data_IF_226496844249
#
_entry.id   IF_226496844249
#
_cell.length_a   1.000
_cell.length_b   1.000
_cell.length_c   1.000
_cell.angle_alpha   90.00
_cell.angle_beta   90.00
_cell.angle_gamma   90.00
#
_symmetry.space_group_name_H-M   'P 1'
#
loop_
_entity.id
_entity.type
_entity.pdbx_description
1 polymer ?
#
# COMPACT_ATOMS: atom_id res chain seq x y z
N UNK A 1 -8.04 34.20 -10.12
CA UNK A 1 -8.26 32.89 -9.88
C UNK A 1 -7.28 32.56 -9.16
N UNK A 2 -7.29 32.01 -7.97
CA UNK A 2 -6.04 31.25 -7.47
C UNK A 2 -5.74 30.07 -8.25
N UNK A 3 -4.46 29.85 -8.46
CA UNK A 3 -4.14 28.60 -9.25
C UNK A 3 -4.69 27.32 -8.03
N UNK A 4 -4.87 26.26 -8.78
CA UNK A 4 -5.53 25.19 -7.70
C UNK A 4 -3.41 24.78 -7.57
N UNK A 5 -3.75 24.10 -5.95
CA UNK A 5 -2.93 23.92 -4.88
C UNK A 5 -2.64 22.61 -5.70
N UNK A 6 -0.85 22.37 -6.16
CA UNK A 6 -0.39 21.61 -6.46
C UNK A 6 -0.14 20.37 -5.77
N UNK A 7 0.51 18.74 -6.16
CA UNK A 7 0.74 17.58 -5.52
C UNK A 7 1.06 17.09 -6.67
N UNK A 8 2.28 16.70 -6.32
CA UNK A 8 3.28 15.54 -6.37
C UNK A 8 3.12 14.03 -5.80
N UNK A 9 2.54 13.14 -7.05
CA UNK A 9 2.35 11.43 -6.67
C UNK A 9 3.78 10.79 -7.41
N UNK A 10 4.39 10.60 -6.44
CA UNK A 10 5.21 9.26 -7.46
C UNK A 10 4.87 8.53 -7.08
N UNK A 11 4.59 7.18 -8.31
CA UNK A 11 4.02 5.48 -8.24
C UNK A 11 2.68 5.99 -8.66
N UNK A 12 1.98 7.48 -9.36
CA UNK A 12 0.66 8.00 -9.46
C UNK A 12 0.24 7.53 -10.98
N UNK A 13 0.56 5.96 -11.14
CA UNK A 13 0.31 5.31 -12.11
C UNK A 13 -0.15 3.63 -11.67
N UNK A 14 0.32 3.60 -10.46
CA UNK A 14 0.09 2.41 -9.59
C UNK A 14 -1.04 2.37 -9.11
N UNK A 15 -1.23 0.82 -8.81
CA UNK A 15 -2.64 0.36 -7.86
C UNK A 15 -3.41 1.65 -6.90
N UNK A 16 -2.67 2.16 -5.85
CA UNK A 16 -3.20 3.20 -4.88
C UNK A 16 -2.82 4.92 -5.34
N UNK A 17 -2.04 5.13 -5.86
CA UNK A 17 -1.46 6.20 -6.37
C UNK A 17 -2.92 6.01 -7.20
N UNK A 18 -3.20 5.59 -8.43
CA UNK A 18 -4.38 5.95 -9.30
C UNK A 18 -5.50 6.20 -8.51
N UNK A 19 -5.68 5.67 -7.33
CA UNK A 19 -7.14 6.62 -6.77
C UNK A 19 -6.84 7.35 -5.60
N UNK A 20 -5.64 7.97 -5.62
CA UNK A 20 -5.28 9.25 -4.90
C UNK A 20 -4.84 9.93 -5.96
N UNK A 21 -4.51 10.20 -7.08
CA UNK A 21 -4.88 10.91 -7.92
C UNK A 21 -5.99 11.47 -8.47
N UNK A 22 -6.93 10.31 -9.10
CA UNK A 22 -8.22 10.53 -9.37
C UNK A 22 -9.17 11.45 -8.03
N UNK A 23 -8.98 11.02 -6.78
CA UNK A 23 -9.20 11.53 -5.53
C UNK A 23 -8.78 12.84 -5.24
N UNK A 24 -7.42 13.28 -5.35
CA UNK A 24 -6.87 15.09 -5.35
C UNK A 24 -7.74 15.83 -6.63
N UNK A 25 -7.74 15.19 -7.96
CA UNK A 25 -8.27 15.75 -8.92
C UNK A 25 -10.03 16.23 -8.59
N UNK A 26 -10.89 15.29 -8.16
CA UNK A 26 -11.83 15.04 -7.34
C UNK A 26 -12.09 16.40 -6.99
N UNK A 27 -11.45 16.35 -6.34
CA UNK A 27 -10.76 17.76 -4.67
C UNK A 27 -10.65 19.05 -5.17
N UNK A 28 -10.23 19.32 -6.81
CA UNK A 28 -10.27 20.42 -7.47
C UNK A 28 -8.51 20.74 -7.44
N UNK A 29 -7.71 19.65 -7.29
CA UNK A 29 -6.20 19.87 -7.15
C UNK A 29 -5.13 19.80 -8.16
N UNK A 30 -4.48 20.52 -8.55
CA UNK A 30 -3.55 20.30 -9.51
C UNK A 30 -2.65 19.28 -9.16
N UNK A 31 -2.26 17.96 -10.18
CA UNK A 31 -0.98 17.02 -9.82
C UNK A 31 -0.15 16.72 -10.62
N UNK A 32 0.96 16.37 -10.58
CA UNK A 32 1.87 15.68 -11.59
C UNK A 32 2.51 14.58 -10.81
N UNK A 33 2.42 13.29 -11.73
CA UNK A 33 2.37 12.05 -11.07
C UNK A 33 4.15 11.91 -12.27
N UNK A 34 4.81 10.88 -11.09
CA UNK A 34 6.11 10.69 -11.97
C UNK A 34 5.65 9.14 -11.92
N UNK A 35 6.25 7.99 -12.44
CA UNK A 35 6.17 6.84 -12.73
C UNK A 35 6.68 5.90 -13.44
N UNK A 36 7.44 5.53 -13.59
CA UNK A 36 8.32 4.43 -14.56
C UNK A 36 7.70 3.37 -15.33
N UNK A 37 6.22 3.03 -14.67
CA UNK A 37 5.28 1.96 -15.43
C UNK A 37 5.84 0.53 -14.92
N UNK A 38 6.91 0.57 -13.94
CA UNK A 38 7.41 -0.77 -14.08
C UNK A 38 6.51 -1.84 -13.23
N UNK A 39 5.42 -1.60 -12.62
CA UNK A 39 4.26 -2.25 -12.04
C UNK A 39 3.19 -1.32 -11.99
N UNK A 40 3.05 0.17 -12.26
CA UNK A 40 1.67 0.70 -12.50
C UNK A 40 1.60 0.20 -15.02
N UNK A 41 -0.06 1.06 -14.77
CA UNK A 41 -0.14 1.09 -16.18
C UNK A 41 -0.89 2.61 -16.50
N UNK A 42 -0.98 3.18 -17.39
CA UNK A 42 -1.68 4.51 -17.45
C UNK A 42 -3.18 3.71 -17.76
N UNK A 43 -3.32 2.52 -18.17
CA UNK A 43 -4.55 2.49 -17.93
C UNK A 43 -5.73 2.77 -16.58
N UNK A 44 -4.60 2.43 -15.47
CA UNK A 44 -4.85 3.33 -14.17
C UNK A 44 -5.60 4.67 -14.30
N UNK A 45 -5.14 5.43 -14.66
CA UNK A 45 -5.40 6.93 -15.00
C UNK A 45 -6.76 7.08 -16.47
N UNK A 46 -6.96 6.31 -16.81
CA UNK A 46 -7.75 6.51 -18.14
C UNK A 46 -8.94 7.20 -17.75
N UNK A 47 -9.63 7.57 -16.65
CA UNK A 47 -10.91 7.91 -16.04
C UNK A 47 -10.09 9.43 -16.26
N UNK A 48 -9.22 10.11 -15.96
CA UNK A 48 -8.40 11.02 -15.72
C UNK A 48 -7.80 11.67 -16.12
N UNK A 49 -6.97 11.17 -17.06
CA UNK A 49 -6.17 11.53 -18.63
C UNK A 49 -6.02 12.53 -18.98
N UNK A 50 -7.53 12.53 -19.12
CA UNK A 50 -7.47 14.23 -20.51
C UNK A 50 -8.20 15.30 -19.29
N UNK A 51 -7.34 15.23 -17.94
CA UNK A 51 -7.98 16.04 -17.11
C UNK A 51 -7.19 17.25 -17.15
N UNK A 52 -7.33 18.45 -17.34
CA UNK A 52 -6.10 19.61 -17.87
C UNK A 52 -5.27 20.20 -16.33
N UNK A 53 -5.81 19.34 -14.79
CA UNK A 53 -5.00 19.95 -14.30
C UNK A 53 -4.29 18.55 -14.11
N UNK A 54 -4.18 17.12 -14.92
CA UNK A 54 -3.18 16.49 -14.57
C UNK A 54 -1.59 15.98 -15.60
N UNK A 55 -0.96 16.08 -14.94
CA UNK A 55 0.56 15.77 -15.92
C UNK A 55 0.96 14.86 -15.35
N UNK A 56 1.02 13.84 -16.38
CA UNK A 56 1.92 12.62 -16.20
C UNK A 56 3.28 12.46 -16.52
N UNK A 57 4.70 11.61 -16.06
CA UNK A 57 5.50 12.11 -16.52
C UNK A 57 6.16 10.33 -15.99
N UNK A 58 6.41 10.21 -17.56
CA UNK A 58 6.75 8.54 -17.14
C UNK A 58 8.52 8.43 -17.11
N UNK A 59 8.61 8.50 -16.05
CA UNK A 59 10.39 8.60 -15.46
C UNK A 59 10.22 7.67 -14.42
N UNK A 60 11.59 7.00 -14.15
CA UNK A 60 11.71 6.73 -12.54
C UNK A 60 12.26 8.33 -12.01
N UNK A 61 12.28 8.05 -10.85
CA UNK A 61 11.94 9.69 -10.30
C UNK A 61 13.17 10.18 -9.75
N UNK A 62 14.53 8.82 -9.71
CA UNK A 62 15.81 9.51 -9.52
C UNK A 62 16.47 9.75 -10.80
N UNK A 63 15.28 9.81 -12.22
CA UNK A 63 15.87 9.97 -13.67
C UNK A 63 15.35 11.38 -14.12
N UNK A 64 13.77 11.69 -13.13
CA UNK A 64 13.18 13.39 -13.81
C UNK A 64 14.17 14.19 -13.69
N UNK A 65 14.21 14.71 -14.40
CA UNK A 65 15.46 16.19 -14.91
C UNK A 65 14.62 17.14 -14.53
N UNK A 66 13.19 16.87 -13.95
CA UNK A 66 12.31 18.45 -13.76
C UNK A 66 12.10 18.10 -12.40
N UNK A 67 12.49 16.95 -11.46
CA UNK A 67 12.20 17.03 -10.00
C UNK A 67 12.05 18.07 -9.19
N UNK A 68 13.29 18.83 -9.29
CA UNK A 68 13.47 19.85 -8.71
C UNK A 68 12.22 21.02 -8.77
N UNK A 69 12.46 21.37 -10.36
CA UNK A 69 11.29 22.29 -10.31
C UNK A 69 9.69 21.77 -9.63
N UNK A 70 9.22 20.63 -10.34
CA UNK A 70 8.28 19.96 -9.61
C UNK A 70 7.99 20.05 -8.22
N UNK A 71 9.17 19.74 -7.33
CA UNK A 71 8.63 20.07 -6.23
C UNK A 71 8.69 21.29 -5.51
N UNK A 72 9.93 22.31 -5.75
CA UNK A 72 9.35 23.42 -5.99
C UNK A 72 8.00 24.39 -5.96
N UNK A 73 7.40 23.52 -6.68
CA UNK A 73 5.74 23.91 -7.11
C UNK A 73 5.34 22.99 -5.98
N UNK A 74 5.01 22.06 -5.58
CA UNK A 74 4.46 21.08 -4.89
C UNK A 74 4.15 21.62 -3.60
N UNK A 75 2.47 21.54 -3.32
CA UNK A 75 2.27 22.15 -2.11
C UNK A 75 2.95 20.85 -1.30
N UNK A 76 2.63 19.51 -1.47
CA UNK A 76 3.14 18.25 -1.25
C UNK A 76 3.49 17.08 -1.88
N UNK A 77 4.21 16.11 -1.47
CA UNK A 77 4.55 15.22 -2.31
C UNK A 77 3.80 14.10 -1.08
N UNK A 78 3.34 12.78 -1.89
CA UNK A 78 3.11 11.60 -1.64
C UNK A 78 3.86 10.65 -2.43
N UNK A 79 4.64 10.27 -1.69
CA UNK A 79 5.71 9.06 -1.93
C UNK A 79 5.20 7.83 -2.24
N UNK A 80 4.80 7.25 -3.43
CA UNK A 80 4.65 5.82 -3.20
C UNK A 80 5.25 5.18 -4.24
N UNK A 81 6.01 5.51 -5.12
CA UNK A 81 6.54 4.79 -5.47
C UNK A 81 7.94 3.94 -5.07
N UNK A 82 7.75 2.58 -5.36
CA UNK A 82 8.35 1.49 -4.90
C UNK A 82 8.73 0.43 -5.35
N UNK A 83 9.56 -0.67 -5.77
CA UNK A 83 10.08 -1.96 -6.28
C UNK A 83 9.10 -2.99 -5.17
N UNK A 84 7.65 -2.83 -5.55
CA UNK A 84 6.97 -3.98 -4.64
C UNK A 84 6.88 -5.51 -5.59
N UNK A 85 5.94 -6.50 -4.62
CA UNK A 85 5.43 -7.22 -5.46
C UNK A 85 6.60 -9.19 -4.81
N UNK A 86 6.26 -9.73 -4.31
CA UNK A 86 6.82 -11.07 -3.74
C UNK A 86 7.60 -11.48 -5.04
N UNK A 87 7.12 -11.84 -5.85
CA UNK A 87 7.83 -12.36 -7.25
C UNK A 87 9.31 -11.39 -7.74
N UNK A 88 9.03 -9.78 -7.95
CA UNK A 88 9.96 -9.15 -7.76
C UNK A 88 11.12 -9.34 -6.99
N UNK A 89 10.90 -8.98 -5.75
CA UNK A 89 11.18 -9.05 -4.46
C UNK A 89 12.42 -10.63 -4.40
N UNK A 90 11.67 -12.04 -4.59
CA UNK A 90 12.50 -13.09 -4.85
C UNK A 90 12.98 -12.90 -5.95
N UNK A 91 12.57 -12.44 -6.97
CA UNK A 91 13.40 -12.93 -7.98
C UNK A 91 14.67 -11.46 -8.57
N UNK A 92 14.87 -10.70 -8.16
CA UNK A 92 15.60 -9.08 -8.30
C UNK A 92 15.49 -9.01 -6.94
N UNK A 93 15.92 -8.96 -6.35
CA UNK A 93 16.27 -8.39 -4.89
C UNK A 93 17.25 -7.44 -5.19
N UNK A 94 18.55 -7.17 -5.47
CA UNK A 94 19.21 -5.88 -5.88
C UNK A 94 18.72 -5.05 -6.50
N UNK A 95 17.84 -4.94 -7.59
CA UNK A 95 17.12 -4.48 -8.13
C UNK A 95 15.98 -3.60 -6.75
N UNK A 96 15.18 -4.28 -6.12
CA UNK A 96 14.44 -3.53 -5.31
C UNK A 96 14.89 -3.21 -4.41
N UNK A 97 15.96 -3.13 -4.05
CA UNK A 97 17.08 -2.58 -2.58
C UNK A 97 17.09 -1.61 -2.95
N UNK A 98 17.78 -1.63 -4.55
CA UNK A 98 18.38 -0.46 -5.17
C UNK A 98 17.50 0.98 -4.97
N UNK A 99 16.58 0.36 -6.05
CA UNK A 99 15.12 1.06 -6.19
C UNK A 99 14.58 1.92 -5.18
N UNK A 100 14.51 1.23 -4.39
CA UNK A 100 13.44 1.85 -3.02
C UNK A 100 14.48 2.54 -2.13
N UNK A 101 15.16 2.69 -1.90
CA UNK A 101 16.32 3.33 -1.44
C UNK A 101 16.90 4.54 -2.53
N UNK A 102 17.18 4.43 -3.41
CA UNK A 102 17.30 6.02 -4.56
C UNK A 102 16.20 6.62 -4.53
N UNK A 103 15.03 5.92 -5.11
CA UNK A 103 14.01 6.88 -5.38
C UNK A 103 13.44 7.98 -4.34
N UNK A 104 13.83 7.31 -3.01
CA UNK A 104 13.12 7.63 -1.50
C UNK A 104 14.23 8.86 -1.23
N UNK A 105 14.93 8.55 -1.55
CA UNK A 105 17.10 9.65 -1.09
C UNK A 105 16.73 10.98 -2.23
N UNK A 106 16.06 10.61 -3.25
CA UNK A 106 16.02 11.74 -4.08
C UNK A 106 14.74 12.95 -3.93
N UNK A 107 14.07 12.02 -3.37
CA UNK A 107 12.58 12.83 -2.89
C UNK A 107 12.86 13.39 -2.04
N UNK A 108 13.34 12.74 -1.02
CA UNK A 108 14.04 13.41 0.39
C UNK A 108 14.63 15.13 0.12
N UNK A 109 15.90 14.67 -0.84
CA UNK A 109 16.67 15.74 -0.81
C UNK A 109 15.86 17.01 -1.39
N UNK A 110 15.44 16.62 -2.76
CA UNK A 110 14.57 17.78 -3.33
C UNK A 110 13.61 18.40 -2.32
N UNK A 111 13.00 17.83 -1.59
CA UNK A 111 11.76 18.20 -0.82
C UNK A 111 12.57 19.24 0.35
N UNK A 112 13.59 18.20 1.16
CA UNK A 112 14.47 19.35 1.57
C UNK A 112 14.82 20.56 1.82
N UNK A 113 15.27 21.00 0.10
CA UNK A 113 15.62 21.92 -0.31
C UNK A 113 14.63 23.76 -0.28
N UNK A 114 13.39 22.79 -0.88
CA UNK A 114 12.54 23.45 -0.46
C UNK A 114 11.34 23.47 0.89
N UNK A 115 11.67 22.67 1.82
CA UNK A 115 10.79 22.46 2.82
C UNK A 115 9.20 21.93 2.47
N UNK A 116 9.18 21.27 1.78
CA UNK A 116 8.01 20.86 1.07
C UNK A 116 7.63 19.44 1.61
N UNK A 117 6.72 19.76 2.30
CA UNK A 117 6.27 18.43 3.09
C UNK A 117 5.74 17.08 2.55
N UNK A 118 6.03 16.14 3.06
CA UNK A 118 6.61 14.59 2.02
C UNK A 118 5.45 13.45 3.04
N UNK A 119 4.41 12.76 2.86
CA UNK A 119 4.00 11.65 3.06
C UNK A 119 4.32 10.57 2.45
N UNK A 120 5.28 9.62 2.93
CA UNK A 120 5.75 8.09 2.58
C UNK A 120 5.19 6.99 2.67
N UNK A 121 4.90 6.35 1.51
CA UNK A 121 4.40 5.05 2.31
C UNK A 121 5.35 4.07 2.03
N UNK A 122 5.32 3.46 3.55
CA UNK A 122 6.14 2.35 4.09
C UNK A 122 4.97 1.26 4.05
N UNK A 123 5.32 -0.32 4.85
CA UNK A 123 4.49 -1.37 4.85
C UNK A 123 4.48 -1.82 6.01
N UNK A 124 3.65 -2.60 6.51
CA UNK A 124 3.67 -3.67 7.36
C UNK A 124 4.36 -4.75 7.76
N UNK A 125 5.35 -4.83 6.53
CA UNK A 125 6.61 -5.82 6.72
C UNK A 125 7.34 -5.44 7.20
N UNK A 126 7.97 -4.44 7.89
CA UNK A 126 8.36 -3.74 8.54
C UNK A 126 8.71 -4.67 9.82
N UNK A 127 7.34 -4.93 10.25
CA UNK A 127 7.25 -5.21 11.69
C UNK A 127 7.81 -6.78 11.64
N UNK A 128 8.21 -7.69 10.51
CA UNK A 128 8.89 -8.69 10.34
C UNK A 128 8.71 -9.87 10.86
N UNK A 129 9.16 -11.00 12.19
CA UNK A 129 8.80 -12.06 12.81
C UNK A 129 7.98 -11.62 14.14
N UNK A 130 7.56 -10.26 14.23
CA UNK A 130 6.68 -10.34 15.44
C UNK A 130 5.88 -11.10 16.14
N UNK A 131 5.75 -11.80 17.03
CA UNK A 131 4.50 -12.20 17.16
C UNK A 131 3.58 -11.97 18.23
N UNK A 132 3.48 -10.23 18.20
CA UNK A 132 2.22 -10.01 18.40
C UNK A 132 1.16 -9.83 18.39
N UNK A 133 -0.10 -10.35 18.84
CA UNK A 133 -1.34 -10.37 18.03
C UNK A 133 -2.02 -8.99 17.55
N UNK A 134 -1.25 -7.86 17.49
CA UNK A 134 -1.29 -6.56 17.04
C UNK A 134 -0.38 -6.05 16.93
N UNK A 135 0.06 -4.78 15.92
CA UNK A 135 1.42 -4.26 15.38
C UNK A 135 1.06 -2.82 16.07
N UNK A 136 1.84 -2.12 16.44
CA UNK A 136 2.02 -1.00 17.23
C UNK A 136 3.36 -0.22 16.47
N UNK A 137 2.96 0.90 16.45
CA UNK A 137 4.05 1.83 15.49
C UNK A 137 5.65 2.02 16.67
N UNK A 138 4.71 1.48 17.98
CA UNK A 138 6.23 1.60 19.04
C UNK A 138 6.84 0.62 18.96
N UNK A 139 6.49 -0.78 18.68
CA UNK A 139 6.68 -2.03 18.67
C UNK A 139 8.31 -2.18 17.73
N UNK A 140 9.39 -2.73 18.69
CA UNK A 140 10.23 -3.38 17.98
C UNK A 140 10.14 -3.98 16.59
N UNK A 141 11.48 -3.63 15.46
CA UNK A 141 11.25 -4.33 14.25
C UNK A 141 11.98 -5.67 14.10
N UNK A 142 11.20 -6.81 13.84
CA UNK A 142 12.41 -7.79 14.12
C UNK A 142 12.27 -8.55 12.64
N UNK A 143 13.21 -7.88 12.24
CA UNK A 143 13.76 -8.63 10.37
C UNK A 143 14.47 -10.03 10.58
N UNK A 144 14.12 -10.98 9.68
CA UNK A 144 14.53 -12.06 9.29
C UNK A 144 16.34 -12.22 9.04
N UNK A 145 16.93 -12.86 9.02
CA UNK A 145 18.43 -12.96 8.43
C UNK A 145 18.43 -13.26 7.08
N UNK A 146 19.67 -12.05 6.64
CA UNK A 146 20.13 -11.61 5.21
C UNK A 146 19.95 -12.63 4.01
N UNK A 147 20.29 -14.10 4.68
CA UNK A 147 19.91 -15.34 3.58
C UNK A 147 19.04 -15.39 3.01
N UNK A 148 17.72 -14.80 3.95
CA UNK A 148 16.32 -15.18 3.66
C UNK A 148 16.21 -13.59 2.43
N UNK A 149 15.72 -13.88 1.20
CA UNK A 149 15.97 -12.65 0.37
C UNK A 149 14.22 -12.17 0.55
N UNK A 150 13.22 -12.98 1.23
CA UNK A 150 11.89 -12.40 1.16
C UNK A 150 12.01 -10.86 2.47
N UNK A 151 13.40 -10.94 3.15
CA UNK A 151 12.96 -9.48 3.76
C UNK A 151 13.66 -8.19 3.56
N UNK A 152 14.73 -8.52 2.20
CA UNK A 152 14.88 -7.22 1.62
C UNK A 152 14.20 -6.27 1.16
N UNK A 153 12.88 -6.77 1.15
CA UNK A 153 12.12 -5.52 0.79
C UNK A 153 11.48 -5.17 2.05
N UNK A 154 11.31 -5.83 2.95
CA UNK A 154 11.07 -4.88 4.27
C UNK A 154 12.51 -3.97 4.70
N UNK A 155 13.37 -4.85 4.93
CA UNK A 155 14.72 -3.83 4.77
C UNK A 155 14.99 -2.68 4.65
N UNK A 156 14.85 -2.66 3.13
CA UNK A 156 14.86 -1.50 2.00
C UNK A 156 13.43 -0.04 2.91
N UNK A 157 12.55 -0.85 3.18
CA UNK A 157 11.20 -0.17 3.18
C UNK A 157 11.74 0.64 4.65
N UNK A 158 12.60 -0.20 5.81
CA UNK A 158 12.90 0.46 6.82
C UNK A 158 14.09 0.77 6.63
N UNK A 159 14.70 1.12 5.93
CA UNK A 159 15.87 2.06 6.03
C UNK A 159 15.15 3.18 5.04
N UNK A 160 14.46 3.71 4.32
CA UNK A 160 13.58 4.54 4.10
C UNK A 160 12.96 5.69 4.82
N UNK A 161 12.35 4.46 5.86
CA UNK A 161 11.98 4.88 7.41
C UNK A 161 12.78 5.59 8.00
N UNK A 162 13.94 5.00 8.16
CA UNK A 162 14.78 5.83 8.89
C UNK A 162 15.53 6.87 8.63
N UNK A 163 15.75 7.25 7.02
CA UNK A 163 16.12 7.87 6.44
C UNK A 163 15.37 9.42 6.50
N UNK A 164 14.20 9.26 6.37
CA UNK A 164 13.24 9.92 6.44
C UNK A 164 13.16 10.49 7.69
N UNK A 165 12.98 9.64 8.93
CA UNK A 165 13.12 10.17 10.56
C UNK A 165 14.36 11.11 10.25
N UNK A 166 15.58 10.85 9.49
CA UNK A 166 16.98 11.28 9.91
C UNK A 166 16.31 12.76 9.11
N UNK A 167 16.03 13.09 8.33
CA UNK A 167 15.66 14.80 7.79
C UNK A 167 15.32 15.05 8.21
N UNK A 168 13.45 14.12 8.84
CA UNK A 168 12.93 15.09 10.49
C UNK A 168 13.89 15.89 10.63
N UNK A 169 14.36 14.91 11.77
CA UNK A 169 15.26 15.18 12.83
C UNK A 169 16.32 16.37 12.27
N UNK A 170 17.53 15.89 11.36
CA UNK A 170 18.38 17.23 11.19
C UNK A 170 18.34 17.97 10.14
N UNK A 171 16.93 18.32 9.18
CA UNK A 171 16.65 18.71 7.84
C UNK A 171 15.61 20.04 8.11
N UNK A 172 14.90 19.65 9.64
CA UNK A 172 13.30 19.81 9.64
C UNK A 172 12.09 19.82 8.40
N UNK A 173 12.70 18.77 8.30
CA UNK A 173 12.11 18.49 6.67
C UNK A 173 10.28 17.59 7.33
N UNK A 174 9.42 18.44 7.05
CA UNK A 174 7.88 17.80 7.26
C UNK A 174 7.74 16.65 6.85
N UNK A 175 7.78 15.13 7.23
CA UNK A 175 7.40 14.16 6.73
C UNK A 175 6.53 13.33 7.89
N UNK A 176 5.41 12.63 7.17
CA UNK A 176 4.75 11.78 7.67
C UNK A 176 4.92 10.27 7.03
N UNK A 177 5.13 9.17 7.80
CA UNK A 177 5.25 7.60 7.06
C UNK A 177 4.13 6.85 7.73
N UNK A 178 3.58 6.45 6.77
CA UNK A 178 1.94 5.76 6.80
C UNK A 178 2.81 4.05 6.33
N UNK A 179 3.05 2.53 7.49
CA UNK A 179 3.14 1.78 7.22
C UNK A 179 1.36 1.15 6.51
N UNK A 180 1.70 0.75 5.59
CA UNK A 180 0.28 -0.15 4.64
C UNK A 180 0.42 -1.06 5.12
N UNK A 181 -1.00 -1.22 5.64
CA UNK A 181 -1.50 -2.75 5.97
C UNK A 181 -2.33 -3.85 4.49
N UNK A 182 -2.31 -4.78 3.86
CA UNK A 182 -2.56 -5.44 2.78
C UNK A 182 -4.31 -4.55 2.11
N UNK A 183 -3.27 -3.29 1.66
CA UNK A 183 -4.93 -2.55 0.50
C UNK A 183 -4.91 -3.27 -0.75
N UNK A 184 -6.37 -3.40 -0.93
CA UNK A 184 -7.08 -4.78 -2.10
C UNK A 184 -7.81 -3.42 -2.23
N UNK A 185 -8.59 -4.13 -3.91
CA UNK A 185 -9.49 -3.38 -4.59
C UNK A 185 -9.14 -3.06 -6.00
N UNK A 186 -10.10 -2.97 -6.56
CA UNK A 186 -9.84 -2.97 -8.27
C UNK A 186 -8.64 -2.34 -8.29
N UNK A 187 -7.84 -2.81 -9.80
CA UNK A 187 -6.67 -2.25 -10.32
C UNK A 187 -5.68 -3.22 -9.60
N UNK A 188 -5.50 -3.70 -8.37
CA UNK A 188 -5.28 -4.51 -8.29
C UNK A 188 -4.67 -5.90 -8.74
N UNK A 189 -3.17 -6.15 -9.44
CA UNK A 189 -3.05 -7.25 -9.97
C UNK A 189 -2.45 -8.36 -9.36
N UNK A 190 -3.42 -9.28 -9.57
CA UNK A 190 -2.55 -11.29 -8.85
C UNK A 190 -1.22 -11.23 -8.79
N UNK A 191 -0.49 -10.77 -10.22
CA UNK A 191 0.93 -11.11 -10.24
C UNK A 191 2.05 -10.91 -9.02
N UNK A 192 1.46 -10.41 -8.19
CA UNK A 192 2.26 -9.97 -7.09
C UNK A 192 1.92 -10.74 -6.09
N UNK A 193 1.31 -11.72 -5.94
CA UNK A 193 1.43 -13.14 -4.25
C UNK A 193 -0.18 -12.64 -3.75
N UNK A 194 -0.63 -11.40 -3.86
CA UNK A 194 -1.29 -11.18 -3.07
C UNK A 194 -3.06 -12.17 -2.71
N UNK A 195 -3.60 -12.16 -1.86
CA UNK A 195 -3.98 -13.74 -1.64
C UNK A 195 -5.42 -13.18 -2.09
N UNK A 196 -5.87 -12.29 -1.85
CA UNK A 196 -7.41 -11.86 -1.97
C UNK A 196 -7.71 -11.90 -3.50
N UNK A 197 -6.88 -10.95 -4.36
CA UNK A 197 -7.22 -10.75 -5.61
C UNK A 197 -7.17 -12.12 -6.32
N UNK A 198 -6.06 -13.28 -5.92
CA UNK A 198 -6.14 -14.43 -6.41
C UNK A 198 -7.09 -15.53 -6.41
N UNK A 199 -8.04 -15.47 -4.87
CA UNK A 199 -8.84 -16.06 -4.52
C UNK A 199 -9.71 -15.62 -5.30
N UNK A 200 -9.96 -14.56 -5.57
CA UNK A 200 -11.23 -13.90 -6.51
C UNK A 200 -11.12 -14.17 -7.47
N UNK A 201 -10.28 -13.71 -8.43
CA UNK A 201 -9.79 -14.10 -9.69
C UNK A 201 -10.26 -16.02 -9.80
N UNK A 202 -9.76 -16.58 -9.15
CA UNK A 202 -9.73 -18.27 -9.43
C UNK A 202 -11.24 -18.75 -9.09
N UNK A 203 -12.06 -18.17 -8.44
CA UNK A 203 -13.10 -18.41 -7.94
C UNK A 203 -14.28 -17.90 -8.81
N UNK A 204 -14.22 -16.40 -9.66
CA UNK A 204 -14.60 -16.51 -11.25
C UNK A 204 -13.70 -16.92 -12.17
N UNK A 205 -13.24 -17.54 -12.44
CA UNK A 205 -13.07 -18.63 -13.00
C UNK A 205 -13.22 -19.81 -13.12
N UNK A 206 -13.92 -20.57 -12.00
CA UNK A 206 -14.41 -22.02 -11.32
C UNK A 206 -12.89 -22.58 -11.31
N UNK A 207 -11.80 -21.86 -11.15
CA UNK A 207 -10.21 -22.84 -10.65
C UNK A 207 -10.41 -22.84 -9.17
N UNK A 208 -9.69 -23.99 -8.65
CA UNK A 208 -9.12 -24.47 -7.27
C UNK A 208 -8.75 -23.04 -6.06
N UNK A 209 -9.39 -22.86 -5.45
CA UNK A 209 -8.21 -21.68 -4.72
C UNK A 209 -7.30 -22.54 -3.65
N UNK A 210 -6.35 -22.33 -4.49
CA UNK A 210 -4.92 -22.43 -3.77
C UNK A 210 -4.54 -21.51 -2.45
N UNK A 211 -4.63 -22.29 -0.91
CA UNK A 211 -4.48 -22.05 0.07
C UNK A 211 -3.15 -22.52 0.82
N UNK A 212 -2.07 -21.89 0.74
CA UNK A 212 -0.30 -22.39 0.81
C UNK A 212 -0.81 -22.64 2.66
N UNK A 213 0.11 -23.38 3.26
CA UNK A 213 0.26 -24.55 4.65
C UNK A 213 -1.01 -24.67 4.82
N UNK A 214 -1.15 -24.53 6.19
CA UNK A 214 -2.61 -25.11 6.89
C UNK A 214 -3.70 -24.11 6.84
N UNK A 215 -2.96 -22.71 5.89
CA UNK A 215 -4.19 -21.73 5.77
C UNK A 215 -4.55 -20.92 7.56
N UNK A 216 -3.76 -21.00 8.68
CA UNK A 216 -4.43 -20.25 9.75
C UNK A 216 -3.71 -19.33 10.33
N UNK A 217 -3.09 -18.90 9.29
CA UNK A 217 -2.03 -17.79 8.65
C UNK A 217 -3.27 -16.33 8.82
N UNK A 218 -2.98 -15.49 9.45
CA UNK A 218 -4.14 -14.30 9.01
C UNK A 218 -4.02 -13.08 8.75
N UNK A 219 -4.86 -12.69 8.73
CA UNK A 219 -4.47 -11.22 7.50
C UNK A 219 -5.78 -10.04 7.90
N UNK A 220 -5.46 -9.14 7.87
CA UNK A 220 -6.52 -7.93 7.47
C UNK A 220 -6.50 -6.81 6.18
N UNK A 221 -7.63 -6.80 5.37
CA UNK A 221 -7.56 -6.13 4.53
C UNK A 221 -8.34 -4.90 4.79
N UNK A 222 -7.63 -3.87 3.88
CA UNK A 222 -8.42 -2.51 3.89
C UNK A 222 -8.66 -2.53 2.57
N UNK A 223 -9.61 -1.63 2.37
CA UNK A 223 -10.03 -1.07 0.95
C UNK A 223 -9.30 -0.28 0.34
N UNK A 224 -9.02 0.41 -0.80
CA UNK A 224 -8.09 1.42 -1.29
C UNK A 224 -9.05 3.10 -1.23
N UNK A 225 -9.87 2.81 -1.36
CA UNK A 225 -10.43 4.03 -0.66
C UNK A 225 -10.26 4.67 0.46
N UNK A 226 -10.50 3.68 1.63
CA UNK A 226 -10.23 3.95 3.04
C UNK A 226 -8.42 4.04 3.12
N UNK A 227 -8.06 3.38 2.71
CA UNK A 227 -6.19 3.78 2.41
C UNK A 227 -6.34 5.29 1.84
N UNK A 228 -6.54 5.49 0.73
CA UNK A 228 -6.59 6.73 0.20
C UNK A 228 -7.18 8.07 1.14
N UNK A 229 -7.94 7.82 1.85
CA UNK A 229 -8.76 8.99 2.23
C UNK A 229 -7.95 9.19 4.08
N UNK A 230 -7.36 7.83 4.91
CA UNK A 230 -5.86 7.61 5.10
C UNK A 230 -5.20 8.98 5.36
N UNK A 231 -4.36 8.53 3.98
CA UNK A 231 -3.64 9.10 3.61
C UNK A 231 -3.62 10.79 3.46
N UNK A 232 -4.64 10.87 3.05
CA UNK A 232 -5.48 12.84 2.70
C UNK A 232 -5.67 12.81 3.90
N UNK A 233 -6.23 12.20 4.89
CA UNK A 233 -6.06 12.79 6.55
C UNK A 233 -4.81 12.90 7.39
N UNK A 234 -4.15 12.12 7.11
CA UNK A 234 -2.55 12.15 7.39
C UNK A 234 -2.03 13.48 7.48
N UNK A 235 -2.11 13.69 5.82
CA UNK A 235 -1.44 14.89 5.43
C UNK A 235 -2.25 16.57 5.84
N UNK A 236 -3.17 16.38 5.99
CA UNK A 236 -3.67 17.37 6.65
C UNK A 236 -3.74 17.70 7.92
N UNK A 237 -2.75 16.88 8.75
CA UNK A 237 -3.36 16.92 9.76
C UNK A 237 -1.37 17.09 11.04
N UNK A 238 -1.00 17.99 10.79
CA UNK A 238 -0.03 18.89 11.25
C UNK A 238 0.91 18.02 12.75
N UNK A 239 -0.67 17.70 13.45
CA UNK A 239 0.25 16.64 14.41
C UNK A 239 0.80 15.01 13.89
N UNK A 240 0.67 14.98 12.68
CA UNK A 240 0.96 14.06 11.94
C UNK A 240 2.46 13.93 11.58
N UNK A 241 2.97 15.00 11.77
CA UNK A 241 5.01 15.40 11.06
C UNK A 241 5.43 14.96 12.73
N UNK A 242 6.54 13.93 11.51
CA UNK A 242 7.47 12.97 12.28
C UNK A 242 7.08 12.21 12.73
N UNK A 243 5.64 11.61 12.45
CA UNK A 243 5.39 10.11 12.77
C UNK A 243 5.26 8.83 12.15
N UNK A 244 5.12 7.83 12.83
CA UNK A 244 5.37 6.84 11.44
C UNK A 244 3.48 6.12 12.04
N UNK A 245 2.67 5.68 11.54
CA UNK A 245 1.01 5.62 11.47
C UNK A 245 0.72 4.83 10.30
N UNK A 246 0.33 3.57 11.50
CA UNK A 246 -0.40 2.32 10.87
C UNK A 246 -1.37 2.86 9.72
N UNK A 247 -1.51 1.83 8.79
CA UNK A 247 -2.96 2.51 7.83
C UNK A 247 -3.47 1.19 7.25
N UNK A 248 -4.68 0.62 7.81
CA UNK A 248 -5.08 -0.40 7.43
C UNK A 248 -6.48 -0.85 8.40
N UNK A 249 -7.20 -2.09 8.23
CA UNK A 249 -8.83 -2.52 8.76
C UNK A 249 -7.66 -3.67 10.18
N UNK A 250 -8.60 -3.51 11.14
CA UNK A 250 -8.34 -4.17 12.27
C UNK A 250 -9.43 -5.49 12.62
N UNK A 251 -9.75 -5.72 10.74
CA UNK A 251 -10.97 -6.90 10.74
C UNK A 251 -10.16 -8.21 10.46
N UNK A 252 -9.70 -9.01 11.25
CA UNK A 252 -8.72 -10.11 11.45
C UNK A 252 -9.76 -11.42 10.26
N UNK A 253 -8.79 -11.92 9.63
CA UNK A 253 -9.45 -13.34 8.75
C UNK A 253 -8.34 -14.48 8.91
N UNK A 254 -8.48 -16.00 8.85
CA UNK A 254 -7.07 -16.68 8.69
C UNK A 254 -7.86 -16.78 7.00
N UNK A 255 -6.73 -17.62 6.45
CA UNK A 255 -6.23 -17.51 4.66
C UNK A 255 -7.32 -18.54 4.63
N UNK A 256 -7.45 -19.74 5.11
CA UNK A 256 -8.85 -20.68 5.16
C UNK A 256 -10.06 -20.05 5.16
N UNK A 257 -10.67 -19.53 6.20
CA UNK A 257 -11.55 -18.82 6.36
C UNK A 257 -11.88 -17.80 5.10
N UNK A 258 -10.84 -16.95 4.65
CA UNK A 258 -10.91 -16.63 3.77
C UNK A 258 -11.28 -16.77 2.34
N UNK A 259 -10.63 -18.39 2.43
CA UNK A 259 -11.09 -18.93 1.09
C UNK A 259 -12.59 -19.47 0.73
N UNK A 260 -13.08 -19.84 2.17
CA UNK A 260 -14.59 -20.58 2.29
C UNK A 260 -15.37 -18.94 1.74
N UNK A 261 -14.98 -17.84 2.96
CA UNK A 261 -16.23 -16.53 2.51
C UNK A 261 -15.72 -16.13 1.07
N UNK A 262 -14.90 -16.18 0.59
CA UNK A 262 -14.86 -16.08 -0.94
C UNK A 262 -15.69 -16.78 -2.15
N UNK A 263 -15.41 -18.31 -1.47
CA UNK A 263 -16.39 -19.33 -2.23
C UNK A 263 -17.79 -18.69 -2.37
N UNK A 264 -18.00 -18.72 -0.77
CA UNK A 264 -19.96 -18.17 -0.71
C UNK A 264 -20.05 -17.61 -0.93
N UNK A 265 -19.34 -15.92 -0.51
CA UNK A 265 -19.86 -14.59 -1.59
C UNK A 265 -19.94 -14.72 -3.13
N UNK A 266 -19.48 -15.55 -3.57
CA UNK A 266 -19.51 -15.23 -5.04
C UNK A 266 -20.10 -16.39 -5.37
N UNK A 267 -20.67 -17.48 -4.68
CA UNK A 267 -21.39 -18.60 -5.06
C UNK A 267 -20.64 -19.52 -6.58
N UNK A 268 -19.21 -19.90 -6.32
CA UNK A 268 -18.57 -20.33 -6.63
C UNK A 268 -18.56 -21.64 -6.90
N UNK A 269 -18.47 -22.79 -7.49
CA UNK A 269 -18.15 -24.10 -7.58
C UNK A 269 -16.12 -24.53 -7.08
N UNK A 270 -15.76 -23.59 -7.29
CA UNK A 270 -14.34 -23.69 -6.96
C UNK A 270 -13.93 -24.18 -5.66
N UNK A 271 -13.14 -25.59 -5.73
CA UNK A 271 -12.67 -26.32 -4.45
C UNK A 271 -11.22 -25.09 -4.25
N UNK A 272 -11.11 -25.71 -2.62
CA UNK A 272 -10.42 -25.10 -2.18
C UNK A 272 -9.48 -26.39 -1.74
N UNK A 273 -7.81 -25.71 -2.10
CA UNK A 273 -6.46 -26.99 -1.79
C UNK A 273 -5.52 -25.89 -1.26
N UNK A 274 -4.98 -27.08 -0.11
CA UNK A 274 -4.09 -26.93 0.70
C UNK A 274 -2.67 -27.19 0.11
N UNK A 275 -1.85 -26.39 -0.18
CA UNK A 275 -0.99 -26.39 -0.90
C UNK A 275 0.37 -26.51 0.10
N UNK A 276 1.21 -27.25 0.15
CA UNK A 276 2.32 -27.37 1.45
C UNK A 276 3.57 -26.10 1.24
N UNK A 277 3.92 -25.74 1.71
CA UNK A 277 4.89 -24.39 1.63
C UNK A 277 6.18 -24.31 1.14
N UNK A 278 6.70 -25.50 1.19
CA UNK A 278 8.27 -26.54 0.09
C UNK A 278 7.32 -26.42 -1.01
N UNK A 279 6.30 -27.02 -1.65
CA UNK A 279 5.83 -27.01 -3.23
C UNK A 279 5.36 -25.62 -3.62
N UNK A 280 4.81 -24.65 -2.87
CA UNK A 280 4.33 -23.52 -3.12
C UNK A 280 5.05 -22.57 -3.44
N UNK A 281 6.12 -22.42 -2.49
CA UNK A 281 7.44 -20.97 -2.58
C UNK A 281 8.89 -21.44 -2.86
N UNK A 282 9.51 -20.64 -2.99
CA UNK A 282 10.82 -21.00 -3.26
C UNK A 282 11.62 -21.15 -1.82
N UNK A 283 12.32 -21.81 -1.98
CA UNK A 283 13.22 -22.87 -0.50
C UNK A 283 13.41 -21.27 -0.11
N UNK A 284 13.49 -21.61 1.69
CA UNK A 284 13.84 -20.13 2.40
C UNK A 284 12.69 -19.38 2.87
N UNK A 285 11.41 -19.43 1.92
CA UNK A 285 10.46 -18.55 2.30
C UNK A 285 9.86 -18.82 3.61
N UNK A 286 9.75 -17.66 4.49
CA UNK A 286 9.11 -17.50 5.52
C UNK A 286 7.99 -16.36 5.49
N UNK A 287 6.60 -17.05 6.17
CA UNK A 287 5.27 -16.52 5.74
C UNK A 287 5.02 -15.33 7.60
N UNK A 288 4.47 -14.42 7.45
CA UNK A 288 4.64 -13.57 8.92
C UNK A 288 2.51 -14.35 9.00
N UNK A 289 3.18 -14.87 10.69
CA UNK A 289 1.49 -15.43 10.70
C UNK A 289 0.48 -14.67 11.14
N UNK A 290 0.61 -13.40 11.75
CA UNK A 290 -0.13 -12.44 11.77
C UNK A 290 -0.48 -11.42 11.31
N UNK A 291 -0.44 -10.42 10.86
CA UNK A 291 -0.37 -9.48 10.60
C UNK A 291 -1.94 -8.11 10.54
N UNK A 292 -2.07 -8.01 11.75
CA UNK A 292 -2.60 -7.23 12.96
C UNK A 292 -2.69 -5.72 12.80
N UNK A 293 -3.00 -4.38 12.15
CA UNK A 293 -2.62 -3.44 12.82
C UNK A 293 -3.34 -3.46 14.19
N UNK A 294 -2.38 -1.67 14.73
CA UNK A 294 -3.14 -1.81 15.66
C UNK A 294 -3.31 0.11 15.16
N UNK A 295 -4.68 0.39 15.20
CA UNK A 295 -4.82 2.39 13.99
C UNK A 295 -5.41 2.86 15.28
N UNK A 296 -5.55 2.63 16.41
CA UNK A 296 -5.47 3.68 17.54
C UNK A 296 -4.59 4.91 16.95
N UNK A 297 -3.64 5.29 16.43
CA UNK A 297 -2.76 6.42 16.38
C UNK A 297 -3.21 6.89 15.05
N UNK A 298 -3.67 6.45 13.98
CA UNK A 298 -4.29 7.04 12.98
C UNK A 298 -5.35 7.52 13.56
N UNK A 299 -6.47 6.83 14.15
CA UNK A 299 -8.13 7.27 15.00
C UNK A 299 -7.72 8.23 15.74
N UNK A 300 -7.02 8.54 16.63
CA UNK A 300 -6.27 9.70 17.16
C UNK A 300 -6.01 10.73 16.51
N UNK A 301 -5.03 10.50 15.59
CA UNK A 301 -4.51 11.73 15.13
C UNK A 301 -5.44 12.66 13.78
N UNK A 302 -6.64 11.85 13.65
CA UNK A 302 -6.96 12.07 12.14
C UNK A 302 -8.51 11.60 12.63
N UNK A 303 -9.17 11.41 13.57
CA UNK A 303 -10.84 11.00 13.71
C UNK A 303 -10.94 9.75 12.47
N UNK A 304 -10.05 9.46 11.93
CA UNK A 304 -11.00 8.13 10.68
C UNK A 304 -10.55 6.73 11.41
N UNK A 305 -11.66 5.61 11.19
CA UNK A 305 -11.20 4.57 11.08
C UNK A 305 -11.87 3.97 9.52
N UNK A 306 -11.03 3.12 9.01
CA UNK A 306 -11.52 2.21 7.65
C UNK A 306 -12.62 1.82 7.74
N UNK A 307 -13.82 2.36 7.04
CA UNK A 307 -15.42 1.57 6.79
C UNK A 307 -15.94 0.82 6.38
N UNK A 308 -14.83 -0.26 5.74
CA UNK A 308 -15.20 -1.39 4.36
C UNK A 308 -15.49 -2.41 5.41
N UNK A 309 -16.02 -2.93 5.64
CA UNK A 309 -15.76 -4.69 5.95
C UNK A 309 -15.42 -5.88 4.84
N UNK A 310 -14.62 -6.74 5.29
CA UNK A 310 -14.70 -7.68 4.62
C UNK A 310 -15.20 -8.47 3.32
N UNK A 311 -16.68 -8.56 3.36
CA UNK A 311 -17.62 -9.04 2.36
C UNK A 311 -17.77 -7.69 1.70
N UNK A 312 -18.00 -6.66 1.57
CA UNK A 312 -17.70 -5.79 1.09
C UNK A 312 -16.72 -5.60 -0.11
N UNK A 313 -15.45 -5.32 0.63
CA UNK A 313 -14.08 -5.67 0.04
C UNK A 313 -14.17 -6.89 -0.72
N UNK A 314 -14.67 -8.29 -0.68
CA UNK A 314 -15.19 -9.46 -1.82
C UNK A 314 -15.42 -8.61 -2.84
N UNK A 315 -16.37 -8.24 -2.35
CA UNK A 315 -17.72 -7.99 -3.52
C UNK A 315 -17.10 -6.67 -4.71
N UNK A 316 -16.37 -5.73 -3.96
CA UNK A 316 -15.79 -4.70 -4.89
C UNK A 316 -14.56 -5.51 -5.72
N UNK A 317 -14.10 -6.48 -4.92
CA UNK A 317 -12.89 -6.83 -5.80
C UNK A 317 -13.39 -7.98 -7.11
N UNK A 318 -14.35 -8.16 -6.65
CA UNK A 318 -14.86 -9.32 -7.34
C UNK A 318 -15.98 -8.59 -8.81
N UNK A 319 -15.86 -7.09 -8.51
CA UNK A 319 -16.40 -6.37 -9.72
C UNK A 319 -18.07 -6.95 -9.28
N UNK A 320 -18.57 -7.14 -7.95
CA UNK A 320 -20.01 -7.45 -7.94
C UNK A 320 -20.66 -6.39 -7.53
N UNK A 321 -22.29 -5.71 -6.99
CA UNK A 321 -22.97 -4.81 -6.79
C UNK A 321 -22.94 -5.54 -5.42
N UNK A 322 -22.51 -4.12 -4.06
CA UNK A 322 -23.08 -4.53 -2.80
C UNK A 322 -24.62 -4.68 -2.46
N UNK A 323 -24.48 -6.00 -2.16
CA UNK A 323 -25.93 -6.01 -1.74
C UNK A 323 -25.32 -5.16 -0.13
N UNK A 324 -26.61 -4.63 -0.05
CA UNK A 324 -26.42 -3.50 1.18
C UNK A 324 -27.35 -4.83 2.54
N UNK A 325 -26.47 -5.37 3.19
CA UNK A 325 -26.67 -6.16 4.39
C UNK A 325 -27.54 -5.27 4.82
N UNK A 326 -28.91 -6.14 5.93
CA UNK A 326 -30.05 -5.98 6.59
C UNK A 326 -28.91 -5.07 7.83
N UNK A 327 -29.05 -4.11 8.31
CA UNK A 327 -28.72 -3.74 9.67
C UNK A 327 -29.05 -5.17 10.50
N UNK A 328 -27.77 -5.61 10.70
CA UNK A 328 -28.02 -6.40 11.94
C UNK A 328 -27.96 -5.96 13.35
N UNK A 329 -29.14 -6.41 14.00
CA UNK A 329 -29.83 -5.79 15.51
C UNK A 329 -28.68 -5.46 16.42
N UNK A 330 -28.83 -4.27 16.72
CA UNK A 330 -28.10 -4.27 18.39
C UNK A 330 -28.26 -5.16 19.11
N UNK A 331 -27.48 -5.41 20.45
CA UNK A 331 -27.62 -6.47 21.40
C UNK A 331 -28.50 -5.51 22.23
#
# INVERSE_FOLDING_TARGET
MNLPEHFLVTGGAGFIGSYLVERLLADGKAVTVIDDLSTGSLDNLQAVIANPNLRVIESKVSECRALSEIVAESESIYHLAAAVGVELVVNSPIRTIQTNLRETEVVLEAASRYGVPILLTSTSEVYGKSQKPAFSEEDDLLIGPPHLGRWSYACSKLMDEFLAMAFVRERKLPVTIARLFNTVGPRQTGKYGMVLPRFVAAAGAGQPLKVYGDGSQTRCFCYVSDTVEALLRLKRTSAAVGEVVNVGSEEQISVLDLAHRVVSLMNSSSSIELVPYDVALAPGFEDMRNRRPSIEKLWRLTGFRPSHHLDEIIALVAGQPIKKGAPQGAP
#
